data_IF_402422684507
#
_entry.id   IF_402422684507
#
_cell.length_a   1.000
_cell.length_b   1.000
_cell.length_c   1.000
_cell.angle_alpha   90.00
_cell.angle_beta   90.00
_cell.angle_gamma   90.00
#
_symmetry.space_group_name_H-M   'P 1'
#
loop_
_entity.id
_entity.type
_entity.pdbx_description
1 polymer ?
#
# COMPACT_ATOMS: atom_id res chain seq x y z
N UNK A 1 -5.92 4.70 2.81
CA UNK A 1 -6.31 3.61 2.89
C UNK A 1 -5.04 2.85 4.13
N UNK A 2 -4.87 1.89 4.53
CA UNK A 2 -3.65 1.53 5.24
C UNK A 2 -2.97 0.21 4.54
N UNK A 3 -1.90 -0.03 4.40
CA UNK A 3 -1.54 -0.76 3.89
C UNK A 3 -0.44 -2.00 4.84
N UNK A 4 -0.55 -3.21 5.26
CA UNK A 4 -0.31 -3.98 5.23
C UNK A 4 0.07 -5.33 5.27
N UNK A 5 0.82 -6.44 5.67
CA UNK A 5 1.46 -7.28 4.73
C UNK A 5 0.46 -8.31 5.57
N UNK A 6 -0.13 -9.03 4.51
CA UNK A 6 -1.27 -10.17 4.38
C UNK A 6 -0.06 -10.89 5.32
N UNK A 7 -0.83 -11.49 6.45
CA UNK A 7 -0.34 -12.55 7.36
C UNK A 7 -0.51 -14.50 6.60
N UNK A 8 -0.24 -15.18 7.10
CA UNK A 8 0.03 -16.34 6.42
C UNK A 8 -1.43 -16.84 6.66
N UNK A 9 -2.52 -16.19 6.01
CA UNK A 9 -3.84 -16.80 5.41
C UNK A 9 -4.06 -17.43 3.76
N UNK A 10 -3.88 -18.92 3.73
CA UNK A 10 -4.73 -19.46 2.55
C UNK A 10 -5.63 -18.79 1.75
N UNK A 11 -5.05 -18.33 0.64
CA UNK A 11 -6.01 -17.50 -0.61
C UNK A 11 -6.88 -16.39 -0.24
N UNK A 12 -7.38 -15.79 -0.92
CA UNK A 12 -8.45 -14.26 -1.53
C UNK A 12 -9.47 -14.34 0.00
N UNK A 13 -9.32 -13.83 1.11
CA UNK A 13 -10.67 -13.51 1.63
C UNK A 13 -10.78 -11.78 2.72
N UNK A 14 -11.48 -11.50 1.94
CA UNK A 14 -11.96 -10.10 2.98
C UNK A 14 -11.45 -10.36 4.23
N UNK A 15 -10.81 -9.99 5.05
CA UNK A 15 -10.41 -10.19 6.51
C UNK A 15 -11.09 -8.95 7.13
N UNK A 16 -12.00 -8.90 8.18
CA UNK A 16 -12.85 -8.12 9.30
C UNK A 16 -10.99 -7.94 9.80
N UNK A 17 -10.49 -6.30 10.00
CA UNK A 17 -9.62 -5.93 10.97
C UNK A 17 -9.97 -4.73 11.55
N UNK A 18 -10.62 -5.19 12.76
CA UNK A 18 -11.29 -4.19 13.79
C UNK A 18 -12.23 -3.67 13.22
N UNK A 19 -13.55 -4.76 13.00
CA UNK A 19 -14.65 -4.51 12.13
C UNK A 19 -15.05 -3.36 10.93
N UNK A 20 -13.73 -3.50 10.52
CA UNK A 20 -13.33 -2.90 9.20
C UNK A 20 -12.94 -3.98 7.52
N UNK A 21 -13.48 -4.30 6.69
CA UNK A 21 -13.45 -5.10 5.73
C UNK A 21 -12.06 -4.65 5.01
N UNK A 22 -11.01 -5.25 4.89
CA UNK A 22 -9.73 -5.34 4.31
C UNK A 22 -9.80 -6.16 3.15
N UNK A 23 -9.12 -5.59 1.87
CA UNK A 23 -9.15 -6.68 0.19
C UNK A 23 -7.94 -6.82 0.28
N UNK A 24 -7.39 -8.13 0.57
CA UNK A 24 -6.41 -8.66 0.25
C UNK A 24 -5.82 -8.75 -1.34
N UNK A 25 -4.79 -8.35 -2.08
CA UNK A 25 -4.29 -8.15 -2.97
C UNK A 25 -2.90 -8.85 -3.39
N UNK A 26 -2.64 -9.62 -5.13
CA UNK A 26 -1.36 -9.82 -5.44
C UNK A 26 -0.62 -8.25 -5.80
N UNK A 27 0.73 -7.86 -5.41
CA UNK A 27 1.67 -6.69 -5.98
C UNK A 27 2.32 -7.94 -6.73
N UNK A 28 2.89 -7.77 -8.07
CA UNK A 28 4.14 -8.48 -8.14
C UNK A 28 5.31 -8.30 -8.77
N UNK A 29 6.02 -9.04 -8.76
CA UNK A 29 7.61 -8.97 -8.77
C UNK A 29 8.10 -7.23 -9.42
N UNK A 30 8.73 -6.67 -8.87
CA UNK A 30 9.10 -4.89 -9.64
C UNK A 30 8.14 -4.23 -10.28
N UNK A 31 6.83 -4.06 -9.44
CA UNK A 31 5.81 -3.27 -9.92
C UNK A 31 6.14 -2.05 -9.54
N UNK A 32 7.50 -1.32 -9.45
CA UNK A 32 7.87 0.13 -9.41
C UNK A 32 8.48 0.27 -10.64
N UNK A 33 8.78 -0.72 -11.35
CA UNK A 33 8.45 -0.89 -13.33
C UNK A 33 7.80 0.45 -14.05
N UNK A 34 6.44 0.77 -13.60
CA UNK A 34 5.40 1.81 -13.85
C UNK A 34 6.32 3.13 -13.46
N UNK A 35 5.42 3.92 -14.67
CA UNK A 35 5.55 5.63 -14.88
C UNK A 35 5.14 5.81 -13.38
N UNK A 36 6.32 6.58 -13.00
CA UNK A 36 6.40 7.29 -11.32
C UNK A 36 5.33 8.32 -11.72
N UNK A 37 5.04 9.09 -12.66
CA UNK A 37 4.43 9.87 -13.03
C UNK A 37 2.78 9.97 -13.11
N UNK A 38 2.51 8.22 -13.17
CA UNK A 38 1.32 7.50 -13.21
C UNK A 38 1.08 7.24 -11.40
N UNK A 39 2.10 6.70 -11.52
CA UNK A 39 1.67 5.52 -10.36
C UNK A 39 2.13 6.72 -9.13
N UNK A 40 1.43 8.09 -8.40
CA UNK A 40 1.78 8.79 -7.38
C UNK A 40 1.79 7.84 -5.82
N UNK A 41 2.85 8.43 -4.83
CA UNK A 41 2.52 7.92 -3.61
C UNK A 41 1.71 9.30 -2.44
N UNK A 42 0.63 9.64 -2.12
CA UNK A 42 0.51 10.45 -0.73
C UNK A 42 0.04 9.57 0.11
N UNK A 43 1.02 10.29 1.20
CA UNK A 43 0.81 10.32 2.67
C UNK A 43 1.94 9.31 2.82
N UNK A 44 1.91 8.79 4.38
CA UNK A 44 2.53 7.68 5.17
C UNK A 44 1.70 7.89 6.00
N UNK A 45 2.12 6.34 6.74
CA UNK A 45 1.42 5.01 7.54
C UNK A 45 0.02 5.27 7.23
N UNK A 46 -0.37 6.27 6.80
CA UNK A 46 -1.86 6.33 6.06
C UNK A 46 -2.08 7.20 4.69
N UNK A 47 -2.35 6.33 3.92
CA UNK A 47 -2.59 6.70 2.24
C UNK A 47 -3.40 7.63 1.68
N UNK A 48 -3.39 8.53 0.70
CA UNK A 48 -4.37 8.59 0.15
C UNK A 48 -5.22 7.61 -0.97
N UNK A 49 -6.14 7.32 -1.11
CA UNK A 49 -6.82 6.03 -2.04
C UNK A 49 -6.41 6.23 -3.52
N UNK A 50 -5.95 7.82 -3.92
CA UNK A 50 -5.02 7.52 -4.88
C UNK A 50 -3.80 7.53 -5.20
N UNK A 51 -3.32 6.78 -4.62
CA UNK A 51 -1.85 6.41 -4.35
C UNK A 51 -1.58 4.88 -5.22
N UNK A 52 -0.61 4.81 -6.02
CA UNK A 52 -0.31 3.19 -6.47
C UNK A 52 -0.08 1.97 -5.09
N UNK A 53 -1.37 1.44 -5.36
CA UNK A 53 -1.16 0.37 -4.06
C UNK A 53 0.42 -0.31 -4.29
N UNK A 54 0.61 -1.01 -4.80
CA UNK A 54 2.03 -1.82 -4.29
C UNK A 54 3.08 -0.88 -4.25
N UNK A 55 3.17 0.43 -5.16
CA UNK A 55 4.36 1.44 -4.53
C UNK A 55 4.13 2.06 -3.12
N UNK A 56 2.71 2.16 -2.58
CA UNK A 56 2.85 2.83 -1.23
C UNK A 56 3.20 1.54 -0.92
N UNK A 57 3.01 0.48 -0.88
CA UNK A 57 3.40 -1.12 -0.08
C UNK A 57 4.67 -1.21 0.06
N UNK A 58 5.33 -1.03 -0.99
CA UNK A 58 7.13 -0.52 -1.03
C UNK A 58 7.32 0.46 -0.29
N UNK A 59 6.87 1.30 0.23
CA UNK A 59 7.23 2.97 0.72
C UNK A 59 6.94 2.80 2.00
N UNK A 60 6.18 2.19 2.17
CA UNK A 60 5.83 1.39 3.72
C UNK A 60 6.74 0.44 4.22
N UNK A 61 6.99 -0.06 3.30
CA UNK A 61 8.33 -1.13 3.65
C UNK A 61 7.33 -2.75 4.24
N UNK A 62 6.47 -2.83 3.67
CA UNK A 62 5.23 -4.04 3.77
C UNK A 62 5.85 -4.83 2.76
N UNK A 63 6.20 -4.23 1.60
CA UNK A 63 6.45 -5.07 0.34
C UNK A 63 8.11 -4.85 -0.13
N UNK A 64 8.38 -5.69 -0.58
CA UNK A 64 9.79 -5.98 -0.94
C UNK A 64 9.53 -5.81 -3.02
N UNK A 65 9.84 -4.80 -3.56
CA UNK A 65 9.52 -4.35 -4.65
C UNK A 65 10.35 -5.99 -5.46
N UNK A 66 11.49 -6.38 -5.46
CA UNK A 66 12.45 -7.83 -6.13
C UNK A 66 11.27 -9.00 -5.97
N UNK A 67 10.90 -9.05 -5.17
CA UNK A 67 10.09 -10.20 -4.36
C UNK A 67 8.46 -10.26 -4.76
N UNK A 68 7.65 -8.86 -4.88
CA UNK A 68 6.86 -9.10 -5.05
C UNK A 68 6.00 -9.67 -3.64
N UNK A 69 4.27 -10.08 -3.78
CA UNK A 69 3.61 -10.47 -2.53
C UNK A 69 2.66 -10.20 -2.75
N UNK A 70 1.49 -10.81 -1.93
CA UNK A 70 0.16 -10.29 -1.02
C UNK A 70 0.38 -9.37 -0.36
N UNK A 71 -0.53 -8.40 -0.25
CA UNK A 71 -0.82 -7.31 0.73
C UNK A 71 -2.02 -7.25 0.90
N UNK A 72 -2.09 -6.52 2.30
CA UNK A 72 -4.01 -6.60 2.93
C UNK A 72 -4.18 -4.88 2.71
N UNK A 73 -4.79 -4.62 1.94
CA UNK A 73 -5.80 -2.98 2.31
C UNK A 73 -6.54 -2.67 2.24
N UNK A 74 -7.19 -1.69 4.06
CA UNK A 74 -8.15 -1.57 4.94
C UNK A 74 -8.69 0.01 4.53
N UNK A 75 -9.92 0.10 4.36
CA UNK A 75 -10.12 1.58 3.86
C UNK A 75 -9.82 2.24 5.01
N UNK A 76 -9.79 3.50 5.37
CA UNK A 76 -10.05 4.26 6.29
C UNK A 76 -10.14 5.71 6.27
N UNK A 77 -10.70 6.24 7.35
CA UNK A 77 -10.85 7.73 6.73
C UNK A 77 -10.47 8.44 6.15
N UNK A 78 -10.67 9.42 5.28
CA UNK A 78 -9.80 10.11 4.38
C UNK A 78 -8.93 11.05 5.72
N UNK A 79 -8.04 11.27 5.00
CA UNK A 79 -7.34 12.54 6.22
C UNK A 79 -7.28 13.55 5.60
N UNK A 80 -7.32 14.97 6.16
CA UNK A 80 -7.72 16.33 5.93
C UNK A 80 -6.04 16.82 5.18
N UNK A 81 -5.40 15.90 6.03
CA UNK A 81 -3.63 16.41 5.57
C UNK A 81 -2.84 15.05 5.42
N UNK A 82 -2.42 15.10 4.50
CA UNK A 82 -1.17 14.05 4.57
C UNK A 82 0.25 14.25 5.01
N UNK A 83 1.01 13.27 5.24
CA UNK A 83 2.54 13.33 5.94
C UNK A 83 3.03 13.40 4.49
N UNK A 84 3.77 13.91 3.87
CA UNK A 84 5.34 13.45 2.96
C UNK A 84 6.19 12.91 3.83
N UNK A 85 7.10 11.54 3.07
CA UNK A 85 8.15 11.28 3.77
C UNK A 85 9.20 10.58 3.06
N UNK A 86 9.88 9.95 2.72
CA UNK A 86 10.76 9.43 1.63
C UNK A 86 11.28 7.94 2.51
N UNK A 87 10.88 7.09 1.91
CA UNK A 87 10.87 5.88 2.45
C UNK A 87 11.18 4.72 1.55
N UNK A 88 11.79 3.74 1.79
CA UNK A 88 12.33 2.66 1.10
C UNK A 88 12.93 2.75 -0.55
N UNK A 89 13.31 3.90 -0.60
CA UNK A 89 13.73 4.40 -2.43
C UNK A 89 12.41 5.06 -2.75
N UNK A 90 11.29 5.01 -1.98
CA UNK A 90 10.15 6.29 -2.88
C UNK A 90 9.86 7.18 -2.30
N UNK A 91 9.46 8.53 -2.78
CA UNK A 91 9.13 9.58 -1.97
C UNK A 91 7.72 9.70 -2.60
N UNK A 92 6.71 10.45 -1.10
CA UNK A 92 5.35 10.42 -1.10
C UNK A 92 5.10 12.04 -0.94
N UNK A 93 3.71 12.55 -1.37
CA UNK A 93 3.58 13.38 -1.31
C UNK A 93 2.35 13.92 -0.34
N UNK A 94 2.32 15.20 0.11
CA UNK A 94 1.29 15.72 0.69
C UNK A 94 -0.39 15.70 0.79
#
# INVERSE_FOLDING_TARGET
>A
MDVTRQGRKDFFIKSNKNGVQSLGLYCPRNCLEENPHISRVIGTRIYSDKSSICRAAVHAGVLRNDLGGYIDVMPVDKRKNYIASHQNGISSER
#
